data_IF_351546024879
#
_entry.id   IF_351546024879
#
_cell.length_a   1.000
_cell.length_b   1.000
_cell.length_c   1.000
_cell.angle_alpha   90.00
_cell.angle_beta   90.00
_cell.angle_gamma   90.00
#
_symmetry.space_group_name_H-M   'P 1'
#
loop_
_entity.id
_entity.type
_entity.pdbx_description
1 polymer ?
#
# COMPACT_ATOMS: atom_id res chain seq x y z
N UNK A 1 36.65 44.22 6.37
CA UNK A 1 35.55 43.91 6.04
C UNK A 1 35.93 42.00 5.68
N UNK A 2 34.90 42.06 7.16
CA UNK A 2 34.43 40.06 7.44
C UNK A 2 33.78 40.21 8.65
N UNK A 3 33.05 41.32 9.11
CA UNK A 3 31.93 41.21 10.03
C UNK A 3 30.53 40.72 9.45
N UNK A 4 30.47 40.93 7.69
CA UNK A 4 29.35 40.92 7.22
C UNK A 4 28.91 38.93 6.99
N UNK A 5 29.81 38.31 6.96
CA UNK A 5 30.72 37.31 6.64
C UNK A 5 29.77 36.09 7.75
N UNK A 6 30.71 36.70 9.18
CA UNK A 6 30.10 36.03 10.09
C UNK A 6 28.63 36.71 10.41
N UNK A 7 28.67 38.25 10.45
CA UNK A 7 26.90 37.73 11.11
C UNK A 7 26.14 36.88 10.05
N UNK A 8 26.21 36.74 8.63
CA UNK A 8 25.39 36.09 7.99
C UNK A 8 25.68 34.41 8.05
N UNK A 9 26.68 33.87 8.43
CA UNK A 9 27.28 32.53 8.93
C UNK A 9 26.15 32.26 10.31
N UNK A 10 26.44 33.19 11.52
CA UNK A 10 25.45 33.65 12.60
C UNK A 10 24.04 33.12 12.99
N UNK A 11 23.25 34.08 11.52
CA UNK A 11 21.62 34.38 11.25
C UNK A 11 21.40 32.84 9.97
N UNK A 12 22.51 32.01 9.77
CA UNK A 12 22.50 30.58 9.04
C UNK A 12 22.11 29.78 10.25
N UNK A 13 22.99 29.71 10.77
CA UNK A 13 23.12 28.60 12.17
C UNK A 13 21.95 28.95 13.16
N UNK A 14 21.50 29.93 13.37
CA UNK A 14 20.32 30.39 14.29
C UNK A 14 19.72 29.76 13.26
N UNK A 15 19.16 30.17 12.15
CA UNK A 15 17.84 29.90 11.51
C UNK A 15 17.81 27.95 11.20
N UNK A 16 19.24 27.25 11.15
CA UNK A 16 19.32 25.34 11.12
C UNK A 16 18.71 25.45 12.91
N UNK A 17 19.17 26.04 13.94
CA UNK A 17 18.78 25.66 15.58
C UNK A 17 17.45 26.03 15.26
N UNK A 18 16.56 26.73 15.22
CA UNK A 18 15.25 26.94 14.64
C UNK A 18 14.93 25.94 14.29
N UNK A 19 14.77 25.65 13.40
CA UNK A 19 14.39 24.32 12.56
C UNK A 19 14.53 22.91 13.42
N UNK A 20 15.57 22.86 13.71
CA UNK A 20 15.83 21.76 13.94
C UNK A 20 15.28 21.38 15.89
N UNK A 21 14.78 22.83 16.67
CA UNK A 21 14.69 22.70 17.19
C UNK A 21 12.76 22.50 17.18
N UNK A 22 12.11 23.27 15.85
CA UNK A 22 10.68 22.61 15.45
C UNK A 22 10.29 21.46 15.17
N UNK A 23 11.56 20.98 14.84
CA UNK A 23 11.61 19.41 13.97
C UNK A 23 10.94 18.48 15.01
N UNK A 24 12.35 18.64 16.35
CA UNK A 24 12.54 18.23 17.85
C UNK A 24 10.81 18.27 18.23
N UNK A 25 10.43 19.42 18.12
CA UNK A 25 8.86 19.73 18.92
C UNK A 25 7.93 19.07 17.93
N UNK A 26 8.08 18.96 16.86
CA UNK A 26 6.59 17.64 16.25
C UNK A 26 6.69 16.69 16.63
N UNK A 27 8.12 15.82 16.63
CA UNK A 27 8.48 14.93 16.80
C UNK A 27 7.77 13.66 17.90
N UNK A 28 8.19 14.66 18.99
CA UNK A 28 8.00 14.46 20.38
C UNK A 28 6.99 15.19 21.03
N UNK A 29 5.92 15.68 20.35
CA UNK A 29 4.89 15.93 20.60
C UNK A 29 4.09 14.91 21.08
N UNK A 30 3.02 15.06 22.23
CA UNK A 30 2.14 13.70 22.63
C UNK A 30 0.98 14.27 21.91
N UNK A 31 -0.22 13.48 21.70
CA UNK A 31 -1.29 13.48 21.60
C UNK A 31 -2.15 12.90 22.54
N UNK A 32 -3.29 12.76 22.59
CA UNK A 32 -4.66 12.00 23.79
C UNK A 32 -4.71 11.24 23.00
N UNK A 33 -5.05 10.95 21.46
CA UNK A 33 -4.93 9.26 20.95
C UNK A 33 -4.26 8.69 19.89
N UNK A 34 -3.12 8.09 20.90
CA UNK A 34 -2.76 7.40 20.24
C UNK A 34 -3.03 6.41 18.87
N UNK A 35 -2.02 6.34 18.20
CA UNK A 35 -1.71 5.44 16.85
C UNK A 35 -1.78 4.01 17.67
N UNK A 36 -3.17 3.17 17.38
CA UNK A 36 -3.18 1.57 17.37
C UNK A 36 -2.83 0.57 16.52
N UNK A 37 -1.50 0.33 16.62
CA UNK A 37 -1.28 -0.83 15.66
C UNK A 37 -1.63 -2.15 15.81
N UNK A 38 -2.34 -2.59 14.89
CA UNK A 38 -3.33 -3.63 14.58
C UNK A 38 -2.59 -4.64 13.66
N UNK A 39 -2.69 -5.74 12.94
CA UNK A 39 -2.26 -6.74 12.19
C UNK A 39 -3.07 -7.69 11.87
N UNK A 40 -2.81 -8.04 10.60
CA UNK A 40 -4.04 -8.87 10.25
C UNK A 40 -3.33 -10.24 10.00
N UNK A 41 -3.65 -11.62 9.57
CA UNK A 41 -3.21 -12.32 8.99
C UNK A 41 -4.48 -12.96 8.27
N UNK A 42 -3.83 -13.66 6.78
CA UNK A 42 -4.87 -13.57 5.81
C UNK A 42 -4.72 -14.96 5.12
N UNK A 43 -5.57 -16.29 5.50
CA UNK A 43 -5.92 -17.47 5.70
C UNK A 43 -6.28 -17.62 4.42
N UNK A 44 -5.40 -17.91 3.29
CA UNK A 44 -6.27 -18.47 2.23
C UNK A 44 -7.37 -19.53 2.13
N UNK A 45 -8.47 -19.06 0.90
CA UNK A 45 -9.22 -20.04 1.11
C UNK A 45 -9.73 -20.28 -0.11
N UNK A 46 -9.70 -21.64 -0.20
CA UNK A 46 -10.33 -21.73 -1.84
C UNK A 46 -11.58 -21.20 -2.32
N UNK A 47 -11.94 -20.34 -3.13
CA UNK A 47 -12.80 -19.66 -3.73
C UNK A 47 -14.16 -20.42 -4.24
N UNK A 48 -13.68 -21.96 -4.64
CA UNK A 48 -14.46 -22.79 -5.19
C UNK A 48 -14.68 -22.82 -6.87
N UNK A 49 -14.08 -22.11 -7.63
CA UNK A 49 -13.84 -21.11 -8.79
C UNK A 49 -12.63 -21.16 -9.52
N UNK A 50 -12.76 -21.32 -10.89
CA UNK A 50 -11.46 -21.45 -11.28
C UNK A 50 -11.89 -21.27 -13.22
N UNK A 51 -10.37 -20.71 -13.74
CA UNK A 51 -10.86 -20.35 -15.22
C UNK A 51 -9.51 -20.80 -16.34
N UNK A 52 -10.25 -21.63 -17.40
CA UNK A 52 -9.24 -21.91 -18.13
C UNK A 52 -9.18 -20.49 -19.65
N UNK A 53 -10.05 -19.97 -19.55
CA UNK A 53 -10.50 -18.80 -20.83
C UNK A 53 -10.22 -17.17 -19.84
N UNK A 54 -9.91 -16.38 -20.85
CA UNK A 54 -10.73 -15.09 -20.20
C UNK A 54 -11.61 -14.91 -20.07
N UNK A 55 -12.72 -15.37 -21.16
CA UNK A 55 -14.25 -15.51 -20.56
C UNK A 55 -14.76 -16.01 -19.12
N UNK A 56 -14.25 -16.92 -18.60
CA UNK A 56 -13.97 -17.78 -17.93
C UNK A 56 -13.32 -17.16 -16.50
N UNK A 57 -12.59 -16.47 -16.71
CA UNK A 57 -12.13 -15.49 -15.78
C UNK A 57 -12.81 -14.30 -15.12
N UNK A 58 -13.18 -13.49 -16.67
CA UNK A 58 -13.98 -12.34 -16.34
C UNK A 58 -15.24 -12.90 -15.52
N UNK A 59 -16.31 -13.83 -16.00
CA UNK A 59 -16.86 -14.56 -15.30
C UNK A 59 -16.60 -14.59 -13.61
N UNK A 60 -15.73 -15.51 -13.07
CA UNK A 60 -15.07 -15.33 -12.05
C UNK A 60 -15.18 -13.82 -11.02
N UNK A 61 -14.31 -13.32 -11.80
CA UNK A 61 -14.18 -11.92 -11.35
C UNK A 61 -15.07 -11.09 -11.09
N UNK A 62 -15.98 -11.14 -11.49
CA UNK A 62 -17.41 -10.55 -11.48
C UNK A 62 -18.16 -11.38 -10.23
N UNK A 63 -17.77 -12.75 -9.67
CA UNK A 63 -18.85 -13.57 -8.93
C UNK A 63 -18.21 -13.28 -7.40
N UNK A 64 -16.69 -13.36 -7.58
CA UNK A 64 -15.94 -14.08 -6.47
C UNK A 64 -16.03 -12.57 -5.45
N UNK A 65 -15.79 -12.77 -4.21
CA UNK A 65 -15.69 -11.43 -3.13
C UNK A 65 -14.97 -10.31 -3.49
N UNK A 66 -14.22 -9.80 -2.69
CA UNK A 66 -13.80 -8.43 -2.56
C UNK A 66 -12.25 -9.08 -2.17
N UNK A 67 -12.72 -9.70 -1.13
CA UNK A 67 -11.58 -10.37 -0.25
C UNK A 67 -10.79 -11.28 -1.77
N UNK A 68 -10.79 -12.13 -2.62
CA UNK A 68 -10.65 -12.67 -3.66
C UNK A 68 -9.73 -11.31 -5.13
N UNK A 69 -10.30 -10.40 -5.12
CA UNK A 69 -9.60 -9.12 -5.66
C UNK A 69 -8.36 -8.68 -4.83
N UNK A 70 -8.65 -8.53 -3.47
CA UNK A 70 -7.57 -8.35 -2.46
C UNK A 70 -6.56 -9.14 -2.11
N UNK A 71 -7.04 -10.74 -2.80
CA UNK A 71 -5.74 -11.88 -2.44
C UNK A 71 -4.72 -11.68 -3.68
N UNK A 72 -6.01 -11.36 -4.90
CA UNK A 72 -5.00 -11.48 -5.95
C UNK A 72 -4.47 -10.67 -6.80
N UNK A 73 -4.47 -9.15 -6.43
CA UNK A 73 -4.34 -8.04 -6.74
C UNK A 73 -3.38 -7.36 -5.67
N UNK A 74 -3.83 -7.24 -4.50
CA UNK A 74 -2.98 -6.42 -3.05
C UNK A 74 -2.30 -7.07 -2.59
N UNK A 75 -2.17 -7.98 -2.28
CA UNK A 75 -1.81 -9.15 -1.68
C UNK A 75 -0.40 -9.44 -1.72
N UNK A 76 0.11 -9.66 -3.13
CA UNK A 76 1.27 -10.08 -3.72
C UNK A 76 2.41 -9.12 -3.27
N UNK A 77 2.16 -7.86 -2.80
CA UNK A 77 2.78 -7.30 -2.10
C UNK A 77 3.92 -7.62 -1.18
N UNK A 78 3.15 -9.19 -0.29
CA UNK A 78 3.54 -9.76 0.86
C UNK A 78 5.04 -10.63 -0.17
N UNK A 79 6.22 -10.63 -0.02
CA UNK A 79 7.14 -11.36 -0.83
C UNK A 79 6.80 -12.76 -0.30
N UNK A 80 6.32 -13.23 0.79
CA UNK A 80 5.79 -14.78 0.67
C UNK A 80 4.67 -14.89 -0.80
N UNK A 81 3.92 -14.15 -1.05
CA UNK A 81 3.06 -14.15 -2.58
C UNK A 81 3.78 -14.19 -3.43
N UNK A 82 4.48 -15.23 -4.34
CA UNK A 82 5.42 -14.60 -5.01
C UNK A 82 4.88 -14.26 -6.75
N UNK A 83 4.97 -13.85 -7.05
CA UNK A 83 4.62 -13.10 -8.47
C UNK A 83 6.02 -13.09 -8.84
N UNK A 84 6.25 -12.57 -10.45
CA UNK A 84 7.41 -11.73 -10.94
C UNK A 84 7.70 -10.37 -10.85
N UNK A 85 8.81 -9.93 -10.87
CA UNK A 85 9.05 -8.81 -10.50
C UNK A 85 8.26 -7.53 -11.47
N UNK A 86 8.67 -7.95 -12.66
CA UNK A 86 7.67 -7.03 -13.75
C UNK A 86 5.90 -7.57 -13.91
N UNK A 87 5.36 -8.14 -13.03
CA UNK A 87 4.04 -8.11 -12.77
C UNK A 87 3.61 -8.32 -11.55
N UNK A 88 2.86 -7.39 -11.13
CA UNK A 88 2.08 -6.62 -9.79
C UNK A 88 1.18 -7.70 -9.33
N UNK A 89 0.12 -8.63 -10.16
CA UNK A 89 -0.52 -9.31 -9.80
C UNK A 89 -1.12 -10.71 -10.50
N UNK A 90 -1.83 -11.28 -9.54
CA UNK A 90 -1.73 -12.99 -10.23
C UNK A 90 -2.60 -12.82 -11.54
N UNK A 91 -3.57 -12.36 -11.51
CA UNK A 91 -4.20 -11.98 -12.85
C UNK A 91 -3.55 -12.05 -14.37
N UNK A 92 -2.51 -10.90 -13.90
CA UNK A 92 -1.37 -10.41 -15.15
C UNK A 92 -0.41 -11.62 -15.21
N UNK A 93 -0.49 -12.36 -14.40
CA UNK A 93 1.28 -13.74 -14.15
C UNK A 93 0.61 -14.63 -15.20
N UNK A 94 -0.57 -15.25 -14.87
CA UNK A 94 -1.88 -15.67 -15.26
C UNK A 94 -1.96 -16.13 -16.94
N UNK A 95 -2.55 -14.72 -16.78
CA UNK A 95 -2.48 -13.81 -18.46
C UNK A 95 -1.45 -14.33 -19.75
N UNK A 96 -0.13 -13.97 -19.04
CA UNK A 96 0.78 -13.86 -19.62
C UNK A 96 1.32 -15.42 -19.65
N UNK A 97 1.68 -16.12 -18.59
CA UNK A 97 2.46 -17.91 -18.90
C UNK A 97 1.18 -18.45 -19.55
N UNK A 98 -0.11 -18.55 -19.21
CA UNK A 98 -0.85 -19.37 -19.57
C UNK A 98 -1.90 -19.12 -20.94
N UNK A 99 -2.04 -17.60 -20.89
CA UNK A 99 -2.57 -17.71 -22.23
C UNK A 99 -1.78 -16.90 -23.38
N UNK A 100 -0.51 -16.53 -23.17
CA UNK A 100 0.56 -16.08 -24.13
C UNK A 100 0.42 -15.24 -24.25
N UNK A 101 -0.51 -14.18 -23.99
CA UNK A 101 -0.60 -12.46 -23.77
C UNK A 101 -0.11 -11.26 -23.17
N UNK A 102 0.92 -11.47 -23.17
CA UNK A 102 2.10 -10.13 -22.81
C UNK A 102 1.37 -9.02 -22.74
N UNK A 103 0.78 -8.51 -23.98
CA UNK A 103 0.31 -7.08 -23.96
C UNK A 103 -1.31 -7.04 -23.14
N UNK A 104 -1.94 -8.02 -22.78
CA UNK A 104 -3.00 -7.98 -21.92
C UNK A 104 -2.75 -7.97 -20.01
N UNK A 105 -1.21 -8.95 -19.95
CA UNK A 105 -0.71 -8.82 -18.59
C UNK A 105 -0.93 -7.64 -17.91
N UNK A 106 0.22 -7.07 -19.07
CA UNK A 106 1.18 -5.75 -18.53
C UNK A 106 0.16 -4.76 -18.50
N UNK A 107 -1.00 -4.36 -19.06
CA UNK A 107 -2.27 -3.73 -18.89
C UNK A 107 -3.04 -4.14 -18.08
N UNK A 108 -3.29 -5.65 -17.71
CA UNK A 108 -3.82 -5.84 -16.51
C UNK A 108 -2.87 -5.74 -14.83
N UNK A 109 -1.45 -5.49 -15.30
CA UNK A 109 -0.61 -5.57 -14.14
C UNK A 109 -0.39 -3.98 -13.61
N UNK A 110 -0.73 -2.95 -14.80
CA UNK A 110 -0.55 -1.37 -14.69
C UNK A 110 -1.99 -0.85 -14.14
N UNK A 111 -2.93 -1.92 -13.81
CA UNK A 111 -4.25 -1.17 -12.62
C UNK A 111 -3.55 -0.64 -11.63
N UNK A 112 -3.73 0.67 -11.49
CA UNK A 112 -3.27 1.23 -10.09
C UNK A 112 -4.30 1.20 -8.96
N UNK A 113 -3.58 0.88 -7.56
CA UNK A 113 -4.37 0.55 -6.07
C UNK A 113 -4.25 2.11 -5.52
N UNK A 114 -3.53 2.96 -6.33
CA UNK A 114 -3.83 4.01 -5.22
C UNK A 114 -4.85 4.60 -4.86
N UNK A 115 -5.17 5.54 -3.48
CA UNK A 115 -6.21 6.26 -3.15
C UNK A 115 -6.84 7.19 -3.51
N UNK A 116 -8.23 7.18 -3.83
CA UNK A 116 -9.45 6.28 -3.17
C UNK A 116 -9.71 5.05 -3.56
N UNK A 117 -8.91 4.33 -4.32
CA UNK A 117 -9.96 3.22 -4.97
C UNK A 117 -10.12 2.07 -4.07
N UNK A 118 -11.06 1.32 -4.42
CA UNK A 118 -11.18 0.03 -3.86
C UNK A 118 -10.97 -1.19 -4.66
N UNK A 119 -10.89 -2.71 -3.91
CA UNK A 119 -11.09 -3.67 -4.74
C UNK A 119 -11.87 -3.32 -5.56
N UNK A 120 -13.56 -3.43 -5.49
CA UNK A 120 -14.91 -2.92 -6.65
C UNK A 120 -14.19 -1.84 -7.50
N UNK A 121 -13.35 -0.93 -7.53
CA UNK A 121 -13.05 0.01 -8.50
C UNK A 121 -11.76 -0.79 -9.11
N UNK A 122 -10.79 -1.46 -8.47
CA UNK A 122 -9.78 -2.34 -9.37
C UNK A 122 -10.64 -3.21 -10.27
N UNK A 123 -11.37 -4.32 -9.63
CA UNK A 123 -12.27 -5.16 -10.59
C UNK A 123 -12.91 -4.28 -11.50
N UNK A 124 -13.35 -3.65 -11.63
CA UNK A 124 -14.04 -2.72 -12.65
C UNK A 124 -13.37 -2.66 -13.63
N UNK A 125 -12.29 -1.99 -13.36
CA UNK A 125 -10.63 -1.21 -14.49
C UNK A 125 -10.59 -2.93 -15.30
N UNK A 126 -10.23 -4.15 -14.39
CA UNK A 126 -9.78 -5.34 -15.02
C UNK A 126 -10.48 -6.08 -15.41
N UNK A 127 -11.93 -5.71 -14.76
CA UNK A 127 -12.85 -6.34 -16.30
C UNK A 127 -13.02 -5.70 -17.08
N UNK A 128 -12.58 -4.60 -17.26
CA UNK A 128 -12.72 -3.50 -18.50
C UNK A 128 -12.01 -3.98 -19.56
N UNK A 129 -10.19 -3.87 -18.93
CA UNK A 129 -9.19 -4.35 -19.71
C UNK A 129 -9.53 -5.37 -20.31
N UNK A 130 -10.29 -6.69 -19.90
CA UNK A 130 -10.22 -7.79 -20.13
C UNK A 130 -11.38 -7.89 -21.14
N UNK A 131 -12.04 -7.44 -21.24
CA UNK A 131 -13.68 -7.07 -22.31
C UNK A 131 -13.03 -6.80 -23.42
N UNK A 132 -11.78 -5.93 -23.43
CA UNK A 132 -10.85 -5.47 -24.74
C UNK A 132 -10.25 -6.89 -25.33
N UNK A 133 -10.09 -7.87 -24.75
CA UNK A 133 -9.34 -9.15 -25.29
C UNK A 133 -9.76 -9.84 -26.52
N UNK A 134 -9.14 -9.54 -27.25
CA UNK A 134 -9.18 -10.90 -28.49
C UNK A 134 -9.07 -12.29 -28.12
N UNK A 135 -8.45 -12.74 -27.22
CA UNK A 135 -7.44 -14.15 -26.81
C UNK A 135 -8.70 -15.04 -26.85
N UNK A 136 -8.22 -16.04 -27.44
CA UNK A 136 -8.93 -17.25 -27.63
C UNK A 136 -8.61 -18.65 -26.72
N UNK A 137 -7.41 -18.35 -26.70
CA UNK A 137 -6.88 -19.86 -26.16
C UNK A 137 -7.30 -20.16 -24.83
N UNK A 138 -7.22 -21.25 -24.75
CA UNK A 138 -7.44 -22.32 -23.68
C UNK A 138 -6.00 -22.61 -22.86
N UNK A 139 -6.51 -22.06 -21.60
CA UNK A 139 -4.67 -22.72 -20.65
C UNK A 139 -4.87 -24.13 -20.61
N UNK A 140 -3.53 -23.97 -20.30
CA UNK A 140 -2.83 -25.32 -19.63
C UNK A 140 -3.45 -25.80 -18.40
N UNK A 141 -2.88 -24.77 -17.45
CA UNK A 141 -3.46 -24.81 -16.20
C UNK A 141 -4.72 -23.79 -15.71
N UNK A 142 -5.72 -24.15 -14.54
CA UNK A 142 -6.68 -23.51 -14.67
C UNK A 142 -6.09 -22.07 -13.84
N UNK A 143 -6.32 -21.04 -13.87
CA UNK A 143 -6.48 -20.00 -12.79
C UNK A 143 -7.47 -20.29 -11.55
N UNK A 144 -6.91 -20.22 -10.12
CA UNK A 144 -7.54 -20.74 -8.94
C UNK A 144 -8.08 -19.48 -8.40
N UNK A 145 -9.31 -19.30 -7.79
CA UNK A 145 -9.79 -17.85 -7.29
C UNK A 145 -9.60 -18.48 -5.82
N UNK A 146 -8.79 -17.65 -4.86
CA UNK A 146 -7.89 -18.09 -4.13
C UNK A 146 -8.61 -16.77 -3.14
N UNK A 147 -9.67 -16.27 -2.13
CA UNK A 147 -10.00 -15.45 -0.69
C UNK A 147 -9.82 -15.42 0.03
N UNK A 148 -9.71 -15.04 1.10
CA UNK A 148 -9.18 -15.03 2.36
C UNK A 148 -10.31 -14.28 3.34
N UNK A 149 -9.81 -14.54 4.62
CA UNK A 149 -10.74 -14.32 5.84
C UNK A 149 -9.96 -13.23 6.71
N UNK A 150 -9.24 -12.33 7.16
CA UNK A 150 -8.56 -11.84 7.29
C UNK A 150 -8.66 -12.14 9.41
N UNK A 151 -8.19 -12.29 9.62
CA UNK A 151 -7.58 -12.81 11.75
C UNK A 151 -6.85 -11.46 12.11
N UNK A 152 -8.11 -10.46 12.90
CA UNK A 152 -6.94 -9.20 13.00
C UNK A 152 -6.88 -9.19 14.21
N UNK A 153 -5.68 -9.25 15.03
CA UNK A 153 -5.32 -8.88 16.21
C UNK A 153 -4.50 -7.58 16.70
N UNK A 154 -4.79 -7.26 18.06
CA UNK A 154 -3.85 -6.36 18.72
C UNK A 154 -2.74 -6.44 18.87
N UNK A 155 -1.10 -5.95 17.97
CA UNK A 155 -0.12 -6.27 19.16
C UNK A 155 0.41 -5.63 19.55
N UNK A 156 -0.44 -4.88 20.80
CA UNK A 156 -0.30 -4.21 21.59
C UNK A 156 1.28 -2.95 21.98
N UNK A 157 1.47 -2.37 20.00
CA UNK A 157 2.01 -1.54 20.09
C UNK A 157 1.39 -0.29 20.30
N UNK A 158 2.05 0.40 20.68
CA UNK A 158 0.96 2.13 20.50
C UNK A 158 1.74 2.66 20.20
N UNK A 159 1.71 4.40 19.69
CA UNK A 159 2.78 5.47 18.99
C UNK A 159 1.60 7.07 20.16
N UNK A 160 2.55 7.80 20.69
CA UNK A 160 1.75 8.72 21.15
C UNK A 160 2.15 9.96 20.11
N UNK A 161 3.46 10.04 19.52
CA UNK A 161 4.58 10.79 18.80
C UNK A 161 4.58 10.72 17.39
N UNK A 162 4.92 11.42 16.53
CA UNK A 162 5.34 10.93 15.63
C UNK A 162 6.73 10.09 15.60
N UNK A 163 7.47 10.74 16.31
CA UNK A 163 8.68 9.93 16.81
C UNK A 163 8.56 8.17 16.90
N UNK A 164 7.55 8.20 17.83
CA UNK A 164 7.02 6.92 18.31
C UNK A 164 6.73 6.29 17.35
N UNK A 165 5.57 6.67 16.29
CA UNK A 165 5.02 5.99 15.60
C UNK A 165 6.24 5.79 14.10
N UNK A 166 7.14 6.66 14.19
CA UNK A 166 8.31 6.06 13.00
C UNK A 166 9.24 4.99 13.49
N UNK A 167 9.83 5.18 15.05
CA UNK A 167 10.31 3.83 15.72
C UNK A 167 9.18 2.84 15.96
N UNK A 168 8.04 2.55 15.83
CA UNK A 168 7.08 1.51 15.73
C UNK A 168 7.09 0.93 14.16
N UNK A 169 6.62 1.65 13.23
CA UNK A 169 6.67 1.34 11.57
C UNK A 169 8.26 0.51 11.64
N UNK A 170 9.09 0.95 11.84
CA UNK A 170 10.34 0.83 11.50
C UNK A 170 10.79 -0.83 12.01
N UNK A 171 9.92 -1.65 12.92
CA UNK A 171 10.11 -2.78 13.65
C UNK A 171 8.71 -3.57 13.28
N UNK A 172 7.99 -3.11 13.26
CA UNK A 172 6.62 -3.56 13.19
C UNK A 172 6.93 -4.72 12.04
N UNK A 173 6.07 -6.01 12.00
CA UNK A 173 5.71 -6.38 11.20
C UNK A 173 4.94 -5.90 10.29
N UNK A 174 5.09 -6.15 8.98
CA UNK A 174 4.64 -5.61 7.71
C UNK A 174 3.12 -6.32 7.76
N UNK A 175 2.47 -7.26 8.15
CA UNK A 175 1.20 -7.40 8.51
C UNK A 175 0.32 -6.49 9.51
N UNK A 176 1.06 -5.31 10.17
CA UNK A 176 0.11 -4.26 10.72
C UNK A 176 0.54 -3.17 9.72
N UNK A 177 1.59 -2.80 9.43
CA UNK A 177 1.67 -1.69 8.52
C UNK A 177 0.92 -2.17 7.37
N UNK A 178 0.82 -3.67 6.24
CA UNK A 178 -0.22 -3.77 5.04
C UNK A 178 -1.52 -3.38 5.24
N UNK A 179 -1.92 -4.13 6.92
CA UNK A 179 -3.56 -3.57 7.38
C UNK A 179 -3.92 -2.12 7.51
N UNK A 180 -2.77 -1.02 8.10
CA UNK A 180 -3.22 -0.19 8.04
C UNK A 180 -3.28 0.65 7.26
N UNK A 181 -1.93 0.52 6.05
CA UNK A 181 -1.57 1.09 4.84
C UNK A 181 -2.57 0.65 3.84
N UNK A 182 -2.84 -0.67 3.83
CA UNK A 182 -3.68 -0.98 2.28
C UNK A 182 -4.89 -1.15 2.47
N UNK A 183 -4.80 -2.29 3.34
CA UNK A 183 -6.01 -3.53 3.16
C UNK A 183 -7.54 -2.81 3.77
N UNK A 184 -7.77 -2.08 4.93
CA UNK A 184 -8.77 -1.41 5.53
C UNK A 184 -9.44 -0.62 4.52
N UNK A 185 -8.04 0.07 3.34
CA UNK A 185 -8.76 1.67 2.80
C UNK A 185 -9.26 0.53 1.20
N UNK A 186 -8.33 -0.30 1.08
CA UNK A 186 -8.72 -1.05 -0.33
C UNK A 186 -10.32 -2.14 0.23
N UNK A 187 -10.67 -2.12 0.96
CA UNK A 187 -11.57 -3.20 1.14
C UNK A 187 -12.78 -1.92 1.56
N UNK A 188 -12.75 -0.62 1.65
CA UNK A 188 -13.91 0.16 1.94
C UNK A 188 -14.16 0.88 3.14
N UNK A 189 -13.35 -0.08 4.40
CA UNK A 189 -13.19 0.47 5.79
C UNK A 189 -13.38 1.94 5.51
N UNK A 190 -12.24 2.60 5.08
CA UNK A 190 -11.69 3.61 4.97
C UNK A 190 -11.62 5.08 4.06
N UNK A 191 -11.61 5.92 3.43
CA UNK A 191 -11.72 6.23 1.83
C UNK A 191 -9.88 6.70 2.36
N UNK A 192 -9.34 6.66 3.37
CA UNK A 192 -7.87 7.01 3.27
C UNK A 192 -7.01 5.99 4.51
N UNK A 193 -5.88 6.02 4.07
CA UNK A 193 -5.18 4.87 5.14
C UNK A 193 -4.99 5.67 6.16
N UNK A 194 -5.33 4.69 7.37
CA UNK A 194 -4.79 5.14 8.86
C UNK A 194 -3.72 6.11 9.08
N UNK A 195 -2.53 5.59 8.87
CA UNK A 195 -1.50 6.33 9.14
C UNK A 195 -1.71 8.08 8.63
N UNK A 196 -2.08 7.94 7.15
CA UNK A 196 -2.60 9.67 6.99
C UNK A 196 -3.27 10.30 7.80
N UNK A 197 -4.31 9.34 7.77
CA UNK A 197 -5.62 9.74 9.00
C UNK A 197 -4.90 10.08 10.51
N UNK A 198 -4.51 9.44 10.86
CA UNK A 198 -4.00 9.75 11.92
C UNK A 198 -3.13 10.79 12.07
N UNK A 199 -2.52 10.89 11.07
CA UNK A 199 -1.25 11.96 10.92
C UNK A 199 -2.21 13.16 11.22
N UNK A 200 -3.07 13.43 10.10
CA UNK A 200 -3.93 14.46 10.23
C UNK A 200 -4.13 15.17 10.87
N UNK A 201 -5.41 14.49 11.72
CA UNK A 201 -6.16 14.36 12.71
C UNK A 201 -5.55 14.96 14.19
N UNK A 202 -4.43 14.32 14.43
CA UNK A 202 -3.80 14.61 15.69
C UNK A 202 -2.43 15.63 15.80
N UNK A 203 -1.89 15.75 14.55
CA UNK A 203 -0.78 16.18 13.82
C UNK A 203 -0.90 17.74 13.19
N UNK A 204 -2.23 17.88 12.60
CA UNK A 204 -2.29 18.45 11.00
C UNK A 204 -1.19 18.59 10.13
N UNK A 205 -0.76 17.24 10.16
CA UNK A 205 0.45 16.86 9.21
C UNK A 205 0.19 16.78 7.76
N UNK A 206 -0.88 17.96 6.91
CA UNK A 206 -1.42 17.19 5.59
C UNK A 206 -0.66 17.07 4.58
N UNK A 207 0.75 17.66 4.36
CA UNK A 207 1.77 17.36 4.04
C UNK A 207 2.62 16.16 4.32
N UNK A 208 2.44 15.35 5.20
CA UNK A 208 3.04 14.28 4.94
C UNK A 208 1.78 12.76 4.68
N UNK A 209 0.58 13.28 5.29
CA UNK A 209 -0.33 12.66 4.86
C UNK A 209 -1.22 12.36 3.68
N UNK A 210 -1.09 13.07 2.63
CA UNK A 210 -1.19 13.32 1.20
C UNK A 210 0.02 13.28 0.54
N UNK A 211 1.40 13.15 0.60
CA UNK A 211 2.28 12.57 0.24
C UNK A 211 1.89 10.82 0.67
N UNK A 212 2.11 10.46 1.28
CA UNK A 212 1.45 9.35 1.93
C UNK A 212 0.67 8.45 1.42
N UNK A 213 -0.74 9.07 0.71
CA UNK A 213 -1.97 9.18 0.01
C UNK A 213 -1.61 8.45 -1.37
N UNK A 214 -0.24 9.48 -2.00
CA UNK A 214 -0.46 8.65 -3.52
C UNK A 214 0.70 7.84 -3.45
N UNK A 215 0.87 6.89 -2.49
CA UNK A 215 1.80 5.85 -2.58
C UNK A 215 0.74 4.48 -3.01
N UNK A 216 1.25 4.07 -4.32
CA UNK A 216 0.47 2.63 -4.75
C UNK A 216 0.87 1.58 -4.40
N UNK A 217 0.15 1.37 -3.65
CA UNK A 217 0.35 -0.61 -3.00
C UNK A 217 0.74 -0.87 -4.44
N UNK A 218 0.11 -1.34 -5.62
CA UNK A 218 0.17 -1.92 -6.85
C UNK A 218 1.64 -1.91 -7.06
N UNK A 219 2.60 -1.36 -6.66
CA UNK A 219 4.05 -0.93 -7.40
C UNK A 219 5.24 -1.94 -7.16
N UNK A 220 4.48 -2.33 -5.59
CA UNK A 220 5.37 -3.30 -4.31
C UNK A 220 5.22 -4.88 -4.51
N UNK A 221 6.24 -5.64 -4.77
CA UNK A 221 6.33 -7.42 -4.77
C UNK A 221 6.91 -7.55 -3.31
N UNK A 222 7.27 -6.56 -2.75
CA UNK A 222 8.30 -6.85 -1.11
C UNK A 222 7.66 -5.69 -0.38
N UNK A 223 7.51 -6.17 0.45
CA UNK A 223 7.10 -5.32 1.59
C UNK A 223 7.81 -4.60 2.85
N UNK A 224 8.83 -4.87 2.65
CA UNK A 224 10.13 -4.15 3.57
C UNK A 224 10.40 -2.58 2.60
N UNK A 225 10.33 -3.14 1.11
CA UNK A 225 10.49 -1.70 0.18
C UNK A 225 9.69 -0.86 0.64
N UNK A 226 7.89 -1.04 0.54
CA UNK A 226 6.83 0.04 1.17
C UNK A 226 7.45 0.89 2.18
N UNK A 227 7.94 -0.27 3.77
CA UNK A 227 8.43 0.17 4.79
C UNK A 227 9.29 1.23 4.61
N UNK A 228 10.11 1.77 3.87
CA UNK A 228 11.67 2.11 3.42
C UNK A 228 11.29 3.41 2.87
N UNK A 229 9.82 3.22 2.14
CA UNK A 229 9.36 4.15 1.40
C UNK A 229 8.59 5.13 1.98
N UNK A 230 7.80 4.43 3.15
CA UNK A 230 6.82 5.23 3.50
C UNK A 230 7.94 6.06 4.94
N UNK A 231 8.80 5.79 5.86
CA UNK A 231 9.58 6.18 6.64
C UNK A 231 10.57 7.44 5.82
N UNK A 232 11.07 6.91 4.64
CA UNK A 232 11.84 8.18 3.91
C UNK A 232 10.86 9.03 3.45
N UNK A 233 9.84 9.32 3.05
CA UNK A 233 8.54 10.28 2.71
C UNK A 233 8.39 10.77 3.91
N UNK A 234 7.98 10.31 4.86
CA UNK A 234 7.89 11.09 6.52
C UNK A 234 9.03 12.28 6.76
N UNK A 235 10.36 11.29 7.12
CA UNK A 235 11.52 11.83 7.21
C UNK A 235 12.22 13.29 6.24
N UNK A 236 11.50 12.90 4.70
CA UNK A 236 11.80 14.10 3.99
C UNK A 236 11.12 15.02 3.77
N UNK A 237 9.64 14.97 4.53
CA UNK A 237 8.62 16.12 4.65
C UNK A 237 9.09 16.83 6.00
N UNK A 238 9.12 16.21 7.03
CA UNK A 238 9.72 16.78 8.51
C UNK A 238 11.07 16.90 8.16
N UNK A 239 12.09 16.86 7.26
CA UNK A 239 13.23 18.03 7.32
C UNK A 239 13.41 18.74 5.86
N UNK A 240 12.20 18.87 5.38
CA UNK A 240 12.34 20.19 4.42
C UNK A 240 12.33 21.48 4.75
#
# INVERSE_FOLDING_TARGET
>A
MDLDNHFLLYESLLAKMVVLCMVSSLLDQRVRNPFEFYAAYYPPINAGRKAYTIEELMDSIRKVDGYSIFYHVFHPIFSSHVVPYDLHNDFAFWIRDELHDESLAYKVSDVEGTEPRTVEQVRDEILKILESSQNRTRANKPFHFISCRPVIYDTGKRAWSIGEFIDVVSSITMRSVVYHFVFRRVMGYSSRNDFSTWLEQEFQASAIADRLSKIDPQTYVNEEVLREDILSLIERVIYS
#
